data_IF_849479851862
#
_entry.id   IF_849479851862
#
_cell.length_a   1.000
_cell.length_b   1.000
_cell.length_c   1.000
_cell.angle_alpha   90.00
_cell.angle_beta   90.00
_cell.angle_gamma   90.00
#
_symmetry.space_group_name_H-M   'P 1'
#
loop_
_entity.id
_entity.type
_entity.pdbx_description
1 polymer ?
#
# COMPACT_ATOMS: atom_id res chain seq x y z
N UNK A 1 23.92 -7.17 38.09
CA UNK A 1 23.45 -7.79 36.87
C UNK A 1 23.10 -7.33 35.97
N UNK A 2 23.90 -7.76 34.49
CA UNK A 2 24.39 -7.29 33.40
C UNK A 2 22.48 -7.38 32.35
N UNK A 3 21.74 -6.32 32.23
CA UNK A 3 21.72 -5.84 31.28
C UNK A 3 21.16 -6.67 30.18
N UNK A 4 19.31 -6.24 30.17
CA UNK A 4 18.59 -6.41 28.96
C UNK A 4 18.54 -6.79 27.85
N UNK A 5 18.79 -7.92 27.49
CA UNK A 5 18.78 -8.76 25.99
C UNK A 5 19.40 -7.77 25.25
N UNK A 6 20.37 -8.16 25.05
CA UNK A 6 21.06 -7.60 23.79
C UNK A 6 21.07 -8.07 22.64
N UNK A 7 20.88 -6.85 21.95
CA UNK A 7 20.20 -7.41 20.47
C UNK A 7 19.14 -7.40 19.61
N UNK A 8 17.72 -6.40 20.30
CA UNK A 8 16.82 -6.53 19.17
C UNK A 8 17.88 -6.32 17.94
N UNK A 9 17.08 -6.71 16.36
CA UNK A 9 18.13 -6.02 15.27
C UNK A 9 17.66 -5.12 14.86
N UNK A 10 19.00 -4.31 14.92
CA UNK A 10 18.93 -2.65 14.59
C UNK A 10 18.42 -2.68 12.95
N UNK A 11 18.01 -3.67 12.35
CA UNK A 11 18.16 -2.85 10.73
C UNK A 11 16.20 -3.18 11.16
N UNK A 12 15.77 -3.19 12.18
CA UNK A 12 14.19 -3.69 12.63
C UNK A 12 13.45 -1.81 12.06
N UNK A 13 13.97 -0.43 12.11
CA UNK A 13 14.22 0.62 11.25
C UNK A 13 14.05 0.35 9.56
N UNK A 14 14.43 -0.60 9.15
CA UNK A 14 15.00 -0.56 7.60
C UNK A 14 13.86 -1.41 7.14
N UNK A 15 13.31 -2.41 7.78
CA UNK A 15 12.55 -3.47 7.46
C UNK A 15 11.06 -2.48 8.25
N UNK A 16 10.85 -1.75 8.95
CA UNK A 16 9.87 -1.18 9.50
C UNK A 16 8.55 -1.47 7.97
N UNK A 17 7.52 -1.69 8.14
CA UNK A 17 6.22 -1.29 7.34
C UNK A 17 6.04 0.01 7.33
N UNK A 18 6.37 0.65 6.95
CA UNK A 18 5.62 1.98 6.66
C UNK A 18 4.63 1.98 5.92
N UNK A 19 3.58 2.30 6.23
CA UNK A 19 2.09 2.69 6.03
C UNK A 19 2.06 3.71 4.68
N UNK A 20 2.68 3.22 3.30
CA UNK A 20 2.18 4.10 2.35
C UNK A 20 1.05 4.90 1.99
N UNK A 21 0.28 4.66 2.61
CA UNK A 21 -0.93 5.39 2.77
C UNK A 21 -1.88 5.46 3.68
N UNK A 22 -2.26 6.48 4.31
CA UNK A 22 -3.67 6.82 5.56
C UNK A 22 -4.71 5.98 4.91
N UNK A 23 -4.97 4.97 4.95
CA UNK A 23 -6.44 4.75 4.81
C UNK A 23 -7.05 4.62 6.06
N UNK A 24 -8.20 5.21 6.39
CA UNK A 24 -9.05 5.61 7.56
C UNK A 24 -9.48 4.13 8.34
N UNK A 25 -10.01 2.91 7.33
CA UNK A 25 -10.02 1.63 8.20
C UNK A 25 -8.80 0.61 7.25
N UNK A 26 -8.61 -0.43 7.97
CA UNK A 26 -8.10 -1.56 7.27
C UNK A 26 -7.99 -1.99 5.63
N UNK A 27 -7.38 -2.41 4.81
CA UNK A 27 -7.28 -2.48 3.49
C UNK A 27 -8.26 -4.73 3.57
N UNK A 28 -8.70 -4.68 4.79
CA UNK A 28 -9.06 -6.22 4.80
C UNK A 28 -10.01 -6.42 4.11
N UNK A 29 -10.86 -6.22 3.42
CA UNK A 29 -12.13 -6.27 2.87
C UNK A 29 -12.14 -7.33 1.22
N UNK A 30 -12.34 -8.06 0.62
CA UNK A 30 -12.09 -8.68 -0.33
C UNK A 30 -13.10 -8.04 -1.52
N UNK A 31 -13.07 -7.99 -2.65
CA UNK A 31 -13.80 -7.70 -3.70
C UNK A 31 -13.42 -8.75 -5.13
N UNK A 32 -14.10 -9.09 -5.90
CA UNK A 32 -13.82 -9.70 -7.16
C UNK A 32 -14.56 -8.53 -8.45
N UNK A 33 -13.74 -8.28 -9.12
CA UNK A 33 -14.15 -7.50 -10.66
C UNK A 33 -14.06 -8.32 -11.68
N UNK A 34 -14.94 -8.49 -12.55
CA UNK A 34 -14.85 -8.52 -13.76
C UNK A 34 -14.61 -7.61 -15.06
N UNK A 35 -13.35 -7.97 -15.42
CA UNK A 35 -12.72 -7.24 -16.44
C UNK A 35 -12.43 -7.80 -17.91
N UNK A 36 -12.38 -6.93 -18.90
CA UNK A 36 -11.91 -7.38 -20.44
C UNK A 36 -10.46 -8.29 -20.59
N UNK A 37 -10.48 -9.36 -21.26
CA UNK A 37 -9.37 -10.50 -20.91
C UNK A 37 -8.05 -9.49 -21.72
N UNK A 38 -8.05 -8.34 -22.23
CA UNK A 38 -7.04 -7.29 -22.46
C UNK A 38 -6.30 -6.66 -21.08
N UNK A 39 -6.85 -6.20 -20.43
CA UNK A 39 -6.81 -5.38 -19.14
C UNK A 39 -6.39 -6.64 -17.85
N UNK A 40 -6.80 -7.74 -17.72
CA UNK A 40 -6.52 -8.65 -16.91
C UNK A 40 -4.68 -9.19 -17.49
N UNK A 41 -4.72 -8.95 -18.47
CA UNK A 41 -3.27 -9.44 -19.32
C UNK A 41 -2.51 -8.80 -19.03
N UNK A 42 -3.14 -7.04 -19.02
CA UNK A 42 -1.85 -6.19 -18.80
C UNK A 42 -1.43 -5.92 -17.14
N UNK A 43 -2.70 -6.18 -16.60
CA UNK A 43 -2.57 -6.37 -15.19
C UNK A 43 -1.33 -7.17 -14.60
N UNK A 44 -1.46 -8.71 -15.56
CA UNK A 44 -0.48 -9.76 -14.76
C UNK A 44 0.74 -9.78 -15.62
N UNK A 45 1.11 -8.84 -16.88
CA UNK A 45 2.27 -8.37 -17.13
C UNK A 45 2.94 -7.13 -16.60
N UNK A 46 2.52 -6.46 -15.50
CA UNK A 46 3.13 -5.64 -14.92
C UNK A 46 2.91 -4.21 -15.57
N UNK A 47 2.38 -4.51 -16.58
CA UNK A 47 1.92 -2.87 -17.01
C UNK A 47 1.55 -1.82 -16.15
N UNK A 48 0.71 -1.86 -14.70
CA UNK A 48 0.87 -1.05 -13.92
C UNK A 48 1.09 -1.61 -12.62
N UNK A 49 2.27 -1.08 -12.51
CA UNK A 49 2.69 -1.08 -10.74
C UNK A 49 1.71 -0.86 -9.59
N UNK A 50 1.64 -1.64 -8.85
CA UNK A 50 0.56 -1.78 -7.56
C UNK A 50 -0.85 -1.62 -8.43
N UNK A 51 -1.20 -2.36 -9.13
CA UNK A 51 -2.80 -1.77 -9.79
C UNK A 51 -3.93 -1.91 -8.83
N UNK A 52 -3.12 -2.60 -7.37
CA UNK A 52 -4.41 -2.90 -6.32
C UNK A 52 -4.94 -1.24 -5.52
N UNK A 53 -3.39 -1.16 -5.40
CA UNK A 53 -3.91 0.41 -4.92
C UNK A 53 -4.27 1.55 -5.77
N UNK A 54 -3.76 1.46 -7.21
CA UNK A 54 -4.68 2.21 -8.05
C UNK A 54 -6.12 2.44 -8.42
N UNK A 55 -6.19 0.86 -8.01
CA UNK A 55 -7.91 0.62 -7.96
C UNK A 55 -8.60 1.00 -6.93
N UNK A 56 -8.07 1.06 -5.67
CA UNK A 56 -8.70 1.98 -4.49
C UNK A 56 -8.16 3.32 -4.24
N UNK A 57 -7.54 4.03 -4.67
CA UNK A 57 -7.56 5.23 -4.99
C UNK A 57 -8.22 6.05 -6.13
N UNK A 58 -8.49 5.12 -6.98
CA UNK A 58 -9.84 5.48 -7.88
C UNK A 58 -11.04 5.32 -7.27
N UNK A 59 -11.40 4.21 -6.64
CA UNK A 59 -12.85 4.27 -6.23
C UNK A 59 -12.69 4.86 -4.81
N UNK A 60 -11.80 5.42 -4.05
CA UNK A 60 -11.92 6.41 -2.93
C UNK A 60 -11.93 7.67 -3.43
N UNK A 61 -11.36 8.29 -4.90
CA UNK A 61 -11.50 9.36 -4.98
C UNK A 61 -13.24 9.83 -5.90
N UNK A 62 -13.48 8.49 -6.30
CA UNK A 62 -15.25 8.55 -6.87
C UNK A 62 -16.06 8.68 -5.28
N UNK A 63 -15.68 8.13 -4.43
CA UNK A 63 -16.60 8.03 -3.41
C UNK A 63 -16.55 9.26 -2.57
N UNK A 64 -15.20 10.37 -2.66
CA UNK A 64 -15.07 11.57 -2.12
C UNK A 64 -14.32 11.18 -1.04
N UNK A 65 -13.63 10.68 -0.83
CA UNK A 65 -12.82 10.43 0.34
C UNK A 65 -11.27 11.39 0.29
N UNK A 66 -10.32 11.86 0.43
CA UNK A 66 -9.89 12.70 0.77
C UNK A 66 -8.62 12.05 1.37
N UNK A 67 -7.91 11.19 0.94
CA UNK A 67 -6.61 10.70 0.58
C UNK A 67 -5.30 11.57 0.88
N UNK A 68 -4.73 12.01 1.49
CA UNK A 68 -4.03 13.08 1.08
C UNK A 68 -3.15 12.77 0.53
N UNK A 69 -2.25 13.88 -0.38
CA UNK A 69 -1.03 13.85 -1.31
C UNK A 69 -0.05 13.06 -0.73
N UNK A 70 0.81 11.85 -1.03
CA UNK A 70 2.14 11.90 -1.12
C UNK A 70 2.88 12.93 -1.22
N UNK A 71 3.00 14.17 -0.31
CA UNK A 71 4.44 14.97 -0.62
C UNK A 71 5.13 14.63 0.71
N UNK A 72 5.64 13.70 0.01
CA UNK A 72 6.92 12.61 0.83
C UNK A 72 7.87 12.39 0.36
N UNK A 73 7.92 13.87 -0.54
CA UNK A 73 9.86 14.45 -0.21
C UNK A 73 10.56 14.45 0.98
N UNK A 74 11.06 13.61 1.44
CA UNK A 74 11.54 13.81 2.84
C UNK A 74 13.12 13.90 2.24
N UNK A 75 13.97 14.55 2.88
CA UNK A 75 15.74 15.13 2.81
C UNK A 75 16.44 14.42 2.64
#
# INVERSE_FOLDING_TARGET
>A
MPKGRPGGNPELEKYRFEPRYDWPEPCDARMTLRLPSSMKDALKNGEIEDWQEFVRRAIARELGWDLGNEEGEGP
#
